data_IF_610033229109
#
_entry.id   IF_610033229109
#
_cell.length_a   1.000
_cell.length_b   1.000
_cell.length_c   1.000
_cell.angle_alpha   90.00
_cell.angle_beta   90.00
_cell.angle_gamma   90.00
#
_symmetry.space_group_name_H-M   'P 1'
#
loop_
_entity.id
_entity.type
_entity.pdbx_description
1 polymer ?
#
# COMPACT_ATOMS: atom_id res chain seq x y z
N UNK A 1 32.62 -0.99 -15.67
CA UNK A 1 33.33 -1.89 -14.46
C UNK A 1 33.05 -1.54 -13.03
N UNK A 2 32.57 -2.24 -12.13
CA UNK A 2 32.08 -2.26 -10.89
C UNK A 2 33.64 -2.21 -10.23
N UNK A 3 33.73 -0.78 -9.99
CA UNK A 3 35.00 -0.18 -8.68
C UNK A 3 34.46 -0.98 -7.61
N UNK A 4 34.96 -1.90 -6.76
CA UNK A 4 35.04 -2.54 -5.73
C UNK A 4 35.80 -1.56 -4.52
N UNK A 5 34.91 -0.72 -3.48
CA UNK A 5 36.14 0.24 -2.54
C UNK A 5 35.46 -0.69 -1.46
N UNK A 6 36.58 -0.92 -0.74
CA UNK A 6 36.72 -0.90 0.80
C UNK A 6 36.62 0.56 1.65
N UNK A 7 35.84 0.20 2.35
CA UNK A 7 35.25 1.79 2.60
C UNK A 7 34.75 1.48 4.39
N UNK A 8 35.44 1.66 5.54
CA UNK A 8 35.07 1.66 6.92
C UNK A 8 33.80 2.89 7.10
N UNK A 9 32.77 2.05 7.55
CA UNK A 9 31.33 2.62 8.23
C UNK A 9 31.84 4.34 8.93
N UNK A 10 32.50 3.52 9.82
CA UNK A 10 33.49 5.12 10.37
C UNK A 10 33.17 6.32 9.53
N UNK A 11 34.38 6.43 8.38
CA UNK A 11 34.67 7.22 7.32
C UNK A 11 33.32 7.68 6.86
N UNK A 12 32.42 6.84 6.59
CA UNK A 12 30.66 7.45 5.48
C UNK A 12 29.72 8.14 6.63
N UNK A 13 30.34 7.43 7.93
CA UNK A 13 28.96 8.19 9.23
C UNK A 13 29.97 9.45 9.81
N UNK A 14 30.88 9.38 10.13
CA UNK A 14 31.78 10.25 10.72
C UNK A 14 31.94 11.62 9.18
N UNK A 15 31.71 11.48 8.11
CA UNK A 15 31.71 12.53 7.38
C UNK A 15 30.09 13.08 7.42
N UNK A 16 29.09 12.07 7.33
CA UNK A 16 27.72 12.72 7.58
C UNK A 16 27.90 13.79 8.80
N UNK A 17 28.75 13.99 9.82
CA UNK A 17 28.39 14.68 10.97
C UNK A 17 29.51 15.51 11.00
N UNK A 18 30.14 15.86 9.97
CA UNK A 18 31.78 16.56 9.82
C UNK A 18 31.55 17.44 9.31
N UNK A 19 31.57 17.59 7.68
CA UNK A 19 31.33 18.48 6.76
C UNK A 19 30.66 18.34 5.94
N UNK A 20 28.85 18.92 5.28
CA UNK A 20 27.94 18.97 4.66
C UNK A 20 28.55 18.81 2.91
N UNK A 21 29.59 19.56 2.92
CA UNK A 21 30.00 20.24 1.24
C UNK A 21 30.70 19.43 0.65
N UNK A 22 31.07 18.44 1.28
CA UNK A 22 32.41 17.26 0.23
C UNK A 22 32.09 15.63 0.29
N UNK A 23 31.12 15.24 0.87
CA UNK A 23 30.90 13.99 0.97
C UNK A 23 29.32 13.34 0.73
N UNK A 24 29.21 12.28 0.16
CA UNK A 24 28.03 11.87 -0.54
C UNK A 24 27.38 11.86 1.09
N UNK A 25 25.90 12.06 1.37
CA UNK A 25 25.69 11.88 2.25
C UNK A 25 24.65 10.16 2.12
N UNK A 26 25.24 9.17 3.02
CA UNK A 26 25.26 8.09 3.06
C UNK A 26 24.04 7.64 3.64
N UNK A 27 23.29 7.57 2.62
CA UNK A 27 21.10 7.06 3.35
C UNK A 27 20.69 5.21 2.86
N UNK A 28 20.72 5.13 4.27
CA UNK A 28 20.73 3.55 3.87
C UNK A 28 19.19 2.68 3.94
N UNK A 29 17.88 4.03 4.22
CA UNK A 29 16.92 3.87 3.48
C UNK A 29 16.66 4.67 2.03
N UNK A 30 16.88 4.44 0.87
CA UNK A 30 16.58 4.80 0.19
C UNK A 30 14.95 4.73 -0.56
N UNK A 31 14.36 5.26 -1.04
CA UNK A 31 12.88 5.18 -1.67
C UNK A 31 12.99 4.03 -2.12
N UNK A 32 13.57 2.78 -2.68
CA UNK A 32 13.11 1.72 -2.62
C UNK A 32 13.16 0.20 -1.78
N UNK A 33 13.97 0.58 -0.48
CA UNK A 33 14.35 0.07 0.32
C UNK A 33 12.72 -0.30 1.17
N UNK A 34 12.93 -1.90 1.62
CA UNK A 34 12.15 -2.62 1.83
C UNK A 34 11.68 -2.49 3.58
N UNK A 35 10.38 -2.41 4.79
CA UNK A 35 11.11 -1.78 5.88
C UNK A 35 11.56 -3.10 6.64
N UNK A 36 12.38 -2.67 7.58
CA UNK A 36 13.19 -3.18 8.44
C UNK A 36 12.60 -4.77 9.04
N UNK A 37 13.32 -5.71 8.19
CA UNK A 37 12.43 -6.90 9.22
C UNK A 37 13.60 -7.46 9.92
N UNK A 38 14.84 -7.45 9.72
CA UNK A 38 15.21 -7.72 10.98
C UNK A 38 15.05 -7.97 12.20
N UNK A 39 15.17 -9.15 13.14
CA UNK A 39 15.06 -9.26 14.57
C UNK A 39 16.25 -8.75 15.10
N UNK A 40 16.26 -8.85 16.46
CA UNK A 40 17.00 -8.47 17.29
C UNK A 40 18.20 -9.68 17.08
N UNK A 41 17.90 -11.17 17.12
CA UNK A 41 18.84 -11.86 16.70
C UNK A 41 19.70 -11.89 15.26
N UNK A 42 19.06 -11.50 14.10
CA UNK A 42 20.01 -11.34 13.01
C UNK A 42 20.64 -10.15 13.40
N UNK A 43 20.54 -9.30 14.31
CA UNK A 43 21.43 -7.82 14.16
C UNK A 43 22.88 -8.51 15.56
N UNK A 44 22.10 -9.67 16.41
CA UNK A 44 23.10 -10.02 17.39
C UNK A 44 24.31 -10.64 15.98
N UNK A 45 23.87 -11.52 15.31
CA UNK A 45 24.45 -12.56 14.48
C UNK A 45 25.44 -12.00 13.93
N UNK A 46 25.18 -10.46 13.17
CA UNK A 46 25.55 -9.67 12.55
C UNK A 46 26.90 -8.58 13.19
N UNK A 47 26.45 -8.58 14.42
CA UNK A 47 27.63 -8.43 15.20
C UNK A 47 28.74 -8.91 15.60
N UNK A 48 28.47 -9.96 16.23
CA UNK A 48 29.31 -11.07 16.00
C UNK A 48 30.20 -11.58 14.72
N UNK A 49 29.51 -11.50 13.56
CA UNK A 49 30.37 -11.79 12.24
C UNK A 49 31.39 -10.25 12.15
N UNK A 50 31.14 -9.43 12.60
CA UNK A 50 31.99 -7.94 12.59
C UNK A 50 33.13 -8.73 13.71
N UNK A 51 32.72 -8.67 15.25
CA UNK A 51 33.43 -9.32 15.77
C UNK A 51 34.48 -10.22 16.00
N UNK A 52 34.20 -11.27 14.85
CA UNK A 52 35.02 -12.68 14.14
C UNK A 52 35.55 -11.52 13.18
N UNK A 53 35.50 -10.45 12.45
CA UNK A 53 36.36 -10.08 11.62
C UNK A 53 36.42 -10.78 10.12
N UNK A 54 34.81 -11.70 10.12
CA UNK A 54 33.81 -12.26 8.91
C UNK A 54 33.63 -11.16 8.04
N UNK A 55 33.36 -11.50 6.90
CA UNK A 55 33.11 -10.98 5.74
C UNK A 55 31.57 -11.20 5.68
N UNK A 56 30.43 -9.81 5.22
CA UNK A 56 29.43 -9.94 5.47
C UNK A 56 28.43 -9.69 4.38
N UNK A 57 29.27 -9.71 3.65
CA UNK A 57 29.12 -9.73 1.85
C UNK A 57 29.18 -8.21 1.90
N UNK A 58 29.10 -7.57 0.13
CA UNK A 58 28.91 -6.19 -0.03
C UNK A 58 27.77 -5.66 0.13
N UNK A 59 27.66 -4.74 0.41
CA UNK A 59 27.18 -3.39 0.43
C UNK A 59 26.98 -2.38 -0.89
N UNK A 60 25.47 -2.35 -1.81
CA UNK A 60 25.42 -2.00 -2.81
C UNK A 60 25.10 -0.65 -2.77
N UNK A 61 25.35 0.28 -3.42
CA UNK A 61 25.15 1.30 -3.80
C UNK A 61 24.66 2.64 -4.90
N UNK A 62 23.89 3.17 -4.53
CA UNK A 62 23.42 3.84 -6.16
C UNK A 62 23.73 5.26 -5.57
N UNK A 63 24.73 5.65 -6.79
CA UNK A 63 25.32 7.27 -6.17
C UNK A 63 24.22 8.43 -7.16
N UNK A 64 23.98 9.00 -6.18
CA UNK A 64 23.31 10.57 -6.83
C UNK A 64 23.99 11.54 -6.72
N UNK A 65 24.69 11.64 -7.83
CA UNK A 65 25.91 12.98 -8.17
C UNK A 65 25.47 14.42 -7.61
N UNK A 66 24.06 14.67 -8.66
CA UNK A 66 23.94 15.71 -8.44
C UNK A 66 23.02 16.66 -6.72
N UNK A 67 22.43 15.35 -5.95
CA UNK A 67 22.52 15.46 -5.07
C UNK A 67 23.27 15.30 -3.71
N UNK A 68 24.53 14.61 -4.14
CA UNK A 68 25.63 14.32 -3.03
C UNK A 68 25.12 13.54 -2.06
N UNK A 69 24.35 12.46 -3.00
CA UNK A 69 24.08 11.14 -2.05
C UNK A 69 24.07 9.64 -2.69
N UNK A 70 24.44 8.82 -1.44
CA UNK A 70 24.89 7.56 -2.13
C UNK A 70 23.57 6.51 -1.00
N UNK A 71 22.79 6.37 -2.11
CA UNK A 71 21.52 5.44 -1.19
C UNK A 71 21.95 3.76 -1.59
N UNK A 72 21.96 3.18 -0.32
CA UNK A 72 21.60 1.90 -0.48
C UNK A 72 20.97 1.00 -0.93
N UNK A 73 21.21 0.37 -2.15
CA UNK A 73 20.21 -0.40 -2.92
C UNK A 73 20.19 -2.28 -2.00
N UNK A 74 21.43 -2.49 -1.52
CA UNK A 74 21.28 -3.64 -0.78
C UNK A 74 22.36 -3.83 0.36
N UNK A 75 22.06 -4.17 1.55
CA UNK A 75 22.63 -4.33 2.44
C UNK A 75 22.47 -3.17 3.35
N UNK A 76 21.14 -2.73 3.52
CA UNK A 76 20.45 -1.76 4.48
C UNK A 76 20.59 -2.20 5.94
N UNK A 77 19.94 -3.21 6.20
CA UNK A 77 19.58 -4.12 7.63
C UNK A 77 21.37 -4.33 8.34
N UNK A 78 22.16 -4.77 7.47
CA UNK A 78 23.46 -4.90 7.59
C UNK A 78 23.97 -3.80 8.33
N UNK A 79 23.91 -2.78 7.80
CA UNK A 79 24.57 -1.12 7.77
C UNK A 79 23.52 -0.36 9.35
N UNK A 80 22.30 -0.69 8.86
CA UNK A 80 21.59 -0.02 10.05
C UNK A 80 21.66 -1.32 11.71
N UNK A 81 22.02 -2.74 11.27
CA UNK A 81 22.43 -3.25 12.59
C UNK A 81 23.86 -2.69 13.62
N UNK A 82 24.54 -2.22 12.69
CA UNK A 82 26.21 -0.99 13.21
C UNK A 82 25.44 -0.51 13.55
N UNK A 83 25.39 0.40 13.06
CA UNK A 83 24.88 2.11 13.11
C UNK A 83 24.12 2.25 14.58
N UNK A 84 22.71 1.57 14.82
CA UNK A 84 21.59 1.35 16.14
C UNK A 84 22.71 1.30 16.88
N UNK A 85 23.52 -0.32 16.82
CA UNK A 85 23.78 -0.69 18.01
C UNK A 85 24.99 0.69 18.56
N UNK A 86 26.00 1.23 17.57
CA UNK A 86 26.46 2.15 18.25
C UNK A 86 25.93 3.73 18.61
N UNK A 87 24.78 3.51 17.95
CA UNK A 87 23.88 4.38 18.91
C UNK A 87 23.07 4.39 19.66
N UNK A 88 23.55 3.51 20.10
CA UNK A 88 22.39 2.73 21.51
C UNK A 88 21.49 2.78 22.07
N UNK A 89 21.19 2.19 20.46
CA UNK A 89 19.58 1.78 20.41
C UNK A 89 18.84 1.10 21.22
N UNK A 90 20.01 -0.12 20.80
CA UNK A 90 19.21 -1.47 21.64
C UNK A 90 20.85 -2.28 22.54
N UNK A 91 20.21 -3.13 23.61
CA UNK A 91 21.95 -3.76 23.95
C UNK A 91 22.01 -4.82 23.09
N UNK A 92 23.44 -5.66 23.76
CA UNK A 92 23.73 -7.15 23.82
C UNK A 92 22.65 -8.09 24.39
N UNK A 93 21.86 -8.74 23.37
CA UNK A 93 20.80 -9.94 23.83
C UNK A 93 21.61 -11.30 23.71
N UNK A 94 21.13 -11.79 24.29
CA UNK A 94 21.37 -13.72 24.03
C UNK A 94 20.49 -14.07 22.84
N UNK A 95 21.29 -14.30 21.69
CA UNK A 95 21.25 -15.09 20.70
C UNK A 95 20.76 -15.93 20.69
N UNK A 96 19.50 -16.72 19.75
CA UNK A 96 18.94 -18.49 19.54
C UNK A 96 19.47 -19.05 19.35
N UNK A 97 20.97 -18.87 18.37
CA UNK A 97 21.38 -19.50 17.72
C UNK A 97 22.78 -20.20 18.77
N UNK A 98 22.18 -21.03 19.58
CA UNK A 98 23.26 -21.49 20.66
C UNK A 98 24.71 -21.83 19.96
N UNK A 99 25.01 -22.42 18.99
CA UNK A 99 26.33 -22.58 18.91
C UNK A 99 26.87 -21.28 18.34
N UNK A 100 26.47 -20.44 17.63
CA UNK A 100 27.42 -19.16 17.53
C UNK A 100 27.37 -18.21 18.82
N UNK A 101 26.04 -18.34 19.69
CA UNK A 101 25.85 -17.41 20.86
C UNK A 101 27.07 -18.14 21.55
N UNK A 102 27.05 -19.51 21.88
CA UNK A 102 28.41 -20.04 23.16
C UNK A 102 29.48 -19.65 22.74
N UNK A 103 29.84 -19.43 21.16
CA UNK A 103 31.42 -18.87 21.42
C UNK A 103 31.43 -17.31 20.95
N UNK A 104 30.55 -16.85 21.12
CA UNK A 104 30.41 -15.01 20.62
C UNK A 104 31.24 -13.81 21.46
N UNK A 105 32.10 -13.64 21.15
CA UNK A 105 32.63 -12.63 22.12
C UNK A 105 31.50 -11.45 22.75
N UNK A 106 30.29 -11.42 22.19
CA UNK A 106 29.05 -10.83 22.65
C UNK A 106 28.52 -11.46 24.36
N UNK A 107 28.59 -12.43 24.37
CA UNK A 107 28.08 -13.81 25.83
C UNK A 107 28.49 -12.81 27.33
N UNK A 108 29.51 -12.46 27.54
CA UNK A 108 29.65 -11.95 28.49
C UNK A 108 29.44 -10.16 28.85
N UNK A 109 28.73 -10.07 27.44
CA UNK A 109 27.97 -8.21 27.67
C UNK A 109 26.82 -8.49 27.37
N UNK A 110 26.06 -9.91 27.59
CA UNK A 110 24.30 -9.38 28.09
C UNK A 110 24.08 -8.06 28.17
N UNK A 111 22.65 -7.25 28.37
CA UNK A 111 22.16 -6.35 28.39
C UNK A 111 23.21 -4.96 28.42
N UNK A 112 24.48 -5.08 27.94
CA UNK A 112 25.28 -3.45 27.82
C UNK A 112 24.95 -3.16 26.47
N UNK A 113 24.71 -1.94 26.67
CA UNK A 113 25.03 -0.79 25.28
C UNK A 113 26.25 -0.74 24.68
N UNK A 114 26.52 -0.19 23.49
CA UNK A 114 27.88 0.14 22.85
C UNK A 114 28.55 0.77 23.53
N UNK A 115 28.05 1.78 24.25
CA UNK A 115 29.21 2.49 25.15
C UNK A 115 29.34 2.37 26.21
N UNK A 116 29.03 0.55 26.74
CA UNK A 116 29.37 -0.04 27.70
C UNK A 116 30.48 -1.23 27.32
N UNK A 117 31.16 -1.13 26.28
CA UNK A 117 31.67 -2.48 25.92
C UNK A 117 33.12 -1.88 26.21
N UNK A 118 33.81 -2.93 26.58
CA UNK A 118 35.50 -2.80 26.37
C UNK A 118 35.92 -1.85 25.22
N UNK A 119 36.85 -0.70 25.21
CA UNK A 119 37.29 -0.22 24.21
C UNK A 119 38.02 -0.82 22.93
N UNK A 120 38.56 -1.89 23.22
CA UNK A 120 38.99 -3.23 22.25
C UNK A 120 37.46 -3.29 21.23
N UNK A 121 36.58 -3.49 21.78
CA UNK A 121 35.67 -4.48 21.31
C UNK A 121 34.74 -3.45 20.62
N UNK A 122 34.87 -1.76 21.21
CA UNK A 122 34.20 -0.48 20.52
C UNK A 122 34.67 -0.08 19.00
N UNK A 123 36.33 -0.49 19.62
CA UNK A 123 37.12 -0.40 18.10
C UNK A 123 36.77 -1.34 16.98
N UNK A 124 36.94 -2.38 17.72
CA UNK A 124 36.57 -3.17 16.32
C UNK A 124 35.38 -2.82 15.89
N UNK A 125 33.86 -2.62 16.16
CA UNK A 125 33.16 -2.52 15.50
C UNK A 125 33.00 -1.23 15.27
N UNK A 126 33.73 -0.01 15.30
CA UNK A 126 33.93 1.45 14.69
C UNK A 126 34.89 1.19 13.37
N UNK A 127 35.38 0.35 13.63
CA UNK A 127 36.60 -0.16 12.44
C UNK A 127 36.66 -1.13 11.17
N UNK A 128 35.22 -1.61 11.28
CA UNK A 128 35.56 -2.86 10.62
C UNK A 128 34.49 -2.67 8.93
N UNK A 129 35.24 -2.74 7.83
CA UNK A 129 35.19 -2.55 6.83
C UNK A 129 34.17 -3.18 6.02
N UNK A 130 33.44 -2.42 5.64
CA UNK A 130 32.43 -3.20 4.22
C UNK A 130 32.88 -3.36 3.04
N UNK A 131 32.89 -3.56 2.28
CA UNK A 131 32.90 -4.23 0.60
C UNK A 131 31.91 -3.48 -0.18
N UNK A 132 32.40 -2.13 -0.53
CA UNK A 132 31.21 -1.20 -1.45
C UNK A 132 31.17 -1.59 -2.79
N UNK A 133 29.95 -2.10 -2.95
CA UNK A 133 30.00 -2.16 -4.78
C UNK A 133 29.29 -0.76 -5.00
N UNK A 134 29.58 -0.06 -6.00
CA UNK A 134 28.89 0.90 -6.90
C UNK A 134 27.76 0.39 -7.96
N UNK A 135 27.08 0.98 -8.26
CA UNK A 135 25.88 0.22 -9.34
C UNK A 135 26.23 1.13 -10.15
N UNK A 136 27.04 0.55 -11.33
CA UNK A 136 26.29 1.57 -12.93
C UNK A 136 25.50 2.33 -13.13
N UNK A 137 25.98 3.76 -13.36
CA UNK A 137 25.08 4.95 -13.69
C UNK A 137 23.75 3.99 -14.63
N UNK A 138 24.51 4.00 -15.47
CA UNK A 138 23.53 3.19 -16.61
C UNK A 138 22.68 2.46 -16.22
N UNK A 139 23.20 1.28 -15.03
CA UNK A 139 21.94 0.31 -14.82
C UNK A 139 21.37 1.00 -13.63
N UNK A 140 21.68 1.78 -13.04
CA UNK A 140 21.31 2.67 -12.05
C UNK A 140 19.75 3.59 -12.78
N UNK A 141 19.81 3.75 -13.78
CA UNK A 141 18.77 4.51 -14.56
C UNK A 141 17.74 3.07 -15.54
N UNK A 142 18.21 1.75 -15.17
CA UNK A 142 17.42 0.87 -15.59
C UNK A 142 16.65 -0.03 -14.80
N UNK A 143 15.13 0.29 -14.51
CA UNK A 143 14.48 -0.45 -13.93
C UNK A 143 14.51 -2.06 -13.97
N UNK A 144 14.37 -2.57 -15.17
CA UNK A 144 14.47 -3.86 -15.27
C UNK A 144 15.68 -4.37 -14.47
N UNK A 145 16.89 -3.75 -15.08
CA UNK A 145 18.30 -4.38 -14.65
C UNK A 145 18.52 -4.64 -13.27
N UNK A 146 18.29 -3.34 -12.38
CA UNK A 146 18.01 -3.02 -11.33
C UNK A 146 17.34 -3.84 -10.53
N UNK A 147 16.12 -4.50 -11.09
CA UNK A 147 14.78 -5.53 -10.33
C UNK A 147 15.79 -6.95 -10.58
N UNK A 148 16.35 -7.01 -11.53
CA UNK A 148 17.09 -8.57 -11.87
C UNK A 148 18.02 -8.32 -10.81
N UNK A 149 18.68 -7.62 -11.19
CA UNK A 149 20.03 -7.41 -9.76
C UNK A 149 19.71 -7.74 -8.48
N UNK A 150 18.41 -7.13 -8.22
CA UNK A 150 17.89 -7.44 -6.38
C UNK A 150 17.21 -8.22 -6.54
N UNK A 151 16.61 -9.04 -7.34
CA UNK A 151 16.00 -9.96 -7.20
C UNK A 151 16.69 -11.40 -6.57
N UNK A 152 18.13 -11.05 -7.31
CA UNK A 152 19.55 -12.32 -7.41
C UNK A 152 20.08 -12.11 -6.27
N UNK A 153 20.61 -10.64 -5.27
CA UNK A 153 21.03 -10.36 -4.31
C UNK A 153 20.43 -10.85 -3.38
N UNK A 154 18.97 -10.47 -3.30
CA UNK A 154 17.78 -11.08 -2.28
C UNK A 154 17.74 -12.75 -2.14
N UNK A 155 17.76 -13.05 -2.99
CA UNK A 155 17.92 -14.92 -3.06
C UNK A 155 18.99 -15.72 -1.87
N UNK A 156 20.07 -14.51 -1.84
CA UNK A 156 21.61 -14.88 -1.16
C UNK A 156 20.68 -14.64 0.85
N UNK A 157 20.20 -14.10 0.93
CA UNK A 157 19.37 -13.50 2.14
C UNK A 157 18.15 -14.15 2.75
N UNK A 158 17.13 -13.63 3.33
CA UNK A 158 16.05 -13.66 4.12
C UNK A 158 14.89 -13.47 2.82
N UNK A 159 14.44 -14.84 2.33
CA UNK A 159 14.03 -14.41 1.00
C UNK A 159 12.83 -13.34 1.34
N UNK A 160 12.43 -12.59 -0.18
CA UNK A 160 11.70 -11.53 -0.24
C UNK A 160 9.89 -12.17 -0.07
N UNK A 161 8.55 -11.61 0.37
CA UNK A 161 7.59 -12.33 -0.40
C UNK A 161 7.32 -11.53 -1.67
N UNK A 162 6.08 -12.04 -1.98
CA UNK A 162 6.11 -11.58 -3.39
C UNK A 162 5.45 -10.03 -3.49
N UNK A 163 4.98 -9.50 -2.46
CA UNK A 163 4.82 -7.73 -1.99
C UNK A 163 6.33 -7.04 -2.48
N UNK A 164 7.05 -7.47 -1.28
CA UNK A 164 8.65 -6.99 -1.61
C UNK A 164 9.26 -7.24 -2.89
N UNK A 165 8.91 -8.45 -3.67
CA UNK A 165 9.41 -8.24 -4.91
C UNK A 165 8.76 -7.34 -6.03
N UNK A 166 7.45 -7.19 -5.91
CA UNK A 166 6.78 -6.38 -6.48
C UNK A 166 7.16 -4.72 -6.51
N UNK A 167 7.48 -4.27 -5.09
CA UNK A 167 7.37 -2.50 -4.85
C UNK A 167 8.68 -2.30 -5.99
N UNK A 168 8.84 -2.91 -6.16
CA UNK A 168 10.43 -2.30 -7.05
C UNK A 168 10.42 -1.97 -8.56
N UNK A 169 8.88 -2.43 -8.98
CA UNK A 169 8.52 -2.55 -10.25
C UNK A 169 6.75 -1.35 -10.20
N UNK A 170 6.64 -1.03 -8.97
CA UNK A 170 5.72 -0.73 -8.98
C UNK A 170 5.85 1.30 -9.18
N UNK A 171 4.96 1.65 -10.03
CA UNK A 171 5.32 3.07 -10.36
C UNK A 171 4.76 3.99 -9.47
N UNK A 172 5.26 5.65 -9.49
CA UNK A 172 4.78 6.56 -8.32
C UNK A 172 3.25 6.38 -7.73
N UNK A 173 2.27 5.60 -8.40
CA UNK A 173 1.27 5.72 -7.64
C UNK A 173 1.34 4.44 -6.32
N UNK A 174 2.52 3.86 -6.51
CA UNK A 174 2.59 2.88 -4.82
C UNK A 174 2.61 3.85 -3.66
N UNK A 175 3.77 4.55 -4.09
CA UNK A 175 4.09 5.54 -3.18
C UNK A 175 4.02 6.36 -2.43
N UNK A 176 2.82 7.32 -3.76
CA UNK A 176 2.07 8.24 -3.64
C UNK A 176 0.37 8.12 -3.47
N UNK A 177 0.13 6.88 -3.25
CA UNK A 177 -1.47 6.60 -2.87
C UNK A 177 -1.36 5.11 -1.72
N UNK A 178 -0.68 4.07 -1.99
CA UNK A 178 -0.80 2.99 -1.14
C UNK A 178 -0.17 3.26 0.54
N UNK A 179 1.23 3.60 0.04
CA UNK A 179 1.83 3.82 1.25
C UNK A 179 1.17 4.73 2.33
N UNK A 180 0.90 5.87 1.81
CA UNK A 180 0.23 6.75 3.00
C UNK A 180 -1.02 6.31 2.98
N UNK A 181 -1.85 5.59 2.23
CA UNK A 181 -3.00 5.38 2.19
C UNK A 181 -3.07 4.00 3.79
N UNK A 182 -2.02 3.12 3.83
CA UNK A 182 -1.55 2.08 4.27
C UNK A 182 -1.72 2.56 6.03
N UNK A 183 -0.97 3.61 6.06
CA UNK A 183 -0.98 4.28 7.59
C UNK A 183 -2.08 4.21 7.66
N UNK A 184 -3.18 4.81 7.21
CA UNK A 184 -4.81 5.29 7.69
C UNK A 184 -5.59 3.90 7.91
N UNK A 185 -5.39 2.76 7.33
CA UNK A 185 -5.82 1.70 7.59
C UNK A 185 -5.06 0.50 8.84
N UNK A 186 -3.99 1.15 8.93
CA UNK A 186 -3.09 0.17 10.11
C UNK A 186 -3.77 0.65 11.58
N UNK A 187 -4.41 1.61 11.69
CA UNK A 187 -5.44 2.52 12.93
C UNK A 187 -6.94 1.10 12.53
N UNK A 188 -7.72 0.58 11.46
CA UNK A 188 -8.47 -0.23 11.57
C UNK A 188 -8.35 -1.36 12.58
N UNK A 189 -9.22 -1.55 13.05
CA UNK A 189 -9.16 -2.75 14.54
C UNK A 189 -9.81 -4.35 13.21
N UNK A 190 -9.85 -4.31 12.32
CA UNK A 190 -10.07 -5.07 11.24
C UNK A 190 -9.13 -5.47 10.31
N UNK A 191 -8.11 -4.67 10.39
CA UNK A 191 -6.71 -4.91 9.83
C UNK A 191 -5.58 -4.56 10.71
N UNK A 192 -5.28 -5.48 11.48
CA UNK A 192 -4.57 -5.51 12.66
C UNK A 192 -2.72 -5.66 12.12
N UNK A 193 -2.49 -4.64 11.84
CA UNK A 193 -0.90 -4.92 11.30
C UNK A 193 -0.12 -5.69 12.74
N UNK A 194 0.68 -6.46 12.53
CA UNK A 194 1.92 -7.42 13.00
C UNK A 194 3.09 -6.28 13.07
N UNK A 195 3.77 -5.96 14.13
CA UNK A 195 4.58 -5.59 14.59
C UNK A 195 5.76 -5.65 13.39
N UNK A 196 5.81 -6.56 12.26
CA UNK A 196 6.68 -6.25 10.76
C UNK A 196 5.25 -6.62 9.75
N UNK A 197 4.96 -5.47 9.18
CA UNK A 197 3.68 -5.40 8.20
C UNK A 197 4.81 -5.80 6.44
N UNK A 198 5.61 -5.66 6.54
CA UNK A 198 6.40 -6.15 5.49
C UNK A 198 5.29 -6.09 4.10
N UNK A 199 4.55 -5.01 4.08
CA UNK A 199 3.34 -4.68 3.04
C UNK A 199 2.20 -5.12 3.25
N UNK A 200 1.76 -5.81 4.31
CA UNK A 200 1.13 -7.14 4.47
C UNK A 200 -0.71 -5.96 4.62
N UNK A 201 -0.31 -4.90 4.93
CA UNK A 201 -1.74 -3.85 4.47
C UNK A 201 -2.02 -2.90 2.83
N UNK A 202 -1.16 -2.85 2.08
CA UNK A 202 -0.56 -2.67 1.07
C UNK A 202 -1.03 -4.11 -0.42
N UNK A 203 -0.76 -4.92 0.43
CA UNK A 203 -1.36 -5.98 -0.36
C UNK A 203 -2.78 -6.45 -0.32
N UNK A 204 -3.84 -5.78 1.13
CA UNK A 204 -4.81 -5.85 1.04
C UNK A 204 -5.84 -4.82 0.46
N UNK A 205 -4.64 -3.51 0.39
CA UNK A 205 -5.43 -2.45 -0.38
C UNK A 205 -5.05 -2.60 -1.86
N UNK A 206 -4.23 -3.75 -2.05
CA UNK A 206 -4.29 -3.79 -3.50
C UNK A 206 -5.48 -5.32 -4.26
N UNK A 207 -5.64 -5.62 -3.16
CA UNK A 207 -7.13 -6.58 -3.44
C UNK A 207 -8.25 -6.09 -3.55
N UNK A 208 -8.54 -5.03 -2.58
CA UNK A 208 -9.77 -4.28 -2.48
C UNK A 208 -9.82 -3.76 -3.64
N UNK A 209 -8.93 -2.71 -4.10
CA UNK A 209 -8.88 -1.76 -5.79
C UNK A 209 -9.26 -2.77 -6.62
N UNK A 210 -8.62 -3.78 -6.81
CA UNK A 210 -8.52 -4.90 -8.07
C UNK A 210 -9.91 -5.40 -7.91
N UNK A 211 -10.76 -5.88 -6.73
CA UNK A 211 -11.91 -6.28 -6.42
C UNK A 211 -13.14 -4.85 -6.77
N UNK A 212 -12.46 -3.87 -6.63
CA UNK A 212 -13.50 -2.51 -7.09
C UNK A 212 -13.43 -2.44 -8.60
N UNK A 213 -13.17 -2.85 -9.46
CA UNK A 213 -12.99 -3.11 -11.36
C UNK A 213 -14.53 -4.04 -11.79
N UNK A 214 -14.24 -3.45 -12.62
CA UNK A 214 -15.16 -4.04 -13.76
C UNK A 214 -15.16 -5.70 -13.97
N UNK A 215 -13.74 -5.97 -14.53
CA UNK A 215 -13.11 -7.01 -14.47
C UNK A 215 -13.14 -7.88 -13.09
N UNK A 216 -13.54 -8.95 -12.55
CA UNK A 216 -13.55 -9.44 -11.37
C UNK A 216 -13.00 -10.97 -11.48
N UNK A 217 -12.56 -11.71 -10.16
CA UNK A 217 -11.99 -12.31 -9.88
C UNK A 217 -12.35 -13.94 -10.72
N UNK A 218 -13.40 -13.86 -11.24
CA UNK A 218 -13.76 -15.04 -12.38
C UNK A 218 -13.53 -15.20 -13.35
N UNK A 219 -12.42 -13.76 -13.73
CA UNK A 219 -11.98 -14.14 -14.93
C UNK A 219 -10.34 -14.02 -15.37
N UNK A 220 -9.93 -15.14 -13.72
CA UNK A 220 -8.76 -14.81 -13.35
C UNK A 220 -8.33 -16.39 -12.83
N UNK A 221 -6.90 -16.71 -12.89
CA UNK A 221 -6.71 -17.77 -12.08
C UNK A 221 -7.02 -18.07 -10.59
N UNK A 222 -6.41 -16.85 -10.14
CA UNK A 222 -6.35 -16.82 -8.64
C UNK A 222 -6.77 -15.09 -8.43
N UNK A 223 -7.01 -15.17 -6.67
CA UNK A 223 -7.05 -13.58 -6.77
C UNK A 223 -5.43 -13.03 -6.64
N UNK A 224 -4.75 -13.76 -6.35
CA UNK A 224 -2.70 -13.15 -7.22
C UNK A 224 -3.07 -12.68 -8.73
N UNK A 225 -3.42 -13.35 -9.38
CA UNK A 225 -3.59 -13.19 -10.60
C UNK A 225 -3.65 -11.88 -11.03
N UNK A 226 -5.59 -11.75 -10.26
CA UNK A 226 -6.14 -10.81 -10.44
C UNK A 226 -5.10 -9.26 -9.59
N UNK A 227 -4.85 -9.79 -8.74
CA UNK A 227 -4.08 -8.49 -8.25
C UNK A 227 -2.73 -8.06 -8.99
N UNK A 228 -2.05 -9.17 -9.44
CA UNK A 228 -0.85 -9.18 -10.43
C UNK A 228 -1.13 -8.26 -11.40
N UNK A 229 -2.16 -8.77 -12.42
CA UNK A 229 -2.48 -8.13 -13.58
C UNK A 229 -3.12 -6.80 -13.18
N UNK A 230 -3.77 -5.96 -12.22
CA UNK A 230 -4.09 -5.26 -12.07
C UNK A 230 -3.01 -4.26 -11.34
N UNK A 231 -1.57 -4.37 -10.62
CA UNK A 231 -0.53 -4.04 -10.42
C UNK A 231 0.17 -3.14 -11.45
N UNK A 232 0.31 -4.49 -12.11
CA UNK A 232 0.84 -4.36 -13.68
C UNK A 232 0.39 -3.26 -14.40
N UNK A 233 -1.09 -3.13 -14.71
CA UNK A 233 -1.88 -2.44 -15.77
C UNK A 233 -2.31 -1.11 -14.91
N UNK A 234 -2.36 -1.05 -13.72
CA UNK A 234 -2.28 0.40 -13.13
C UNK A 234 -1.47 1.03 -12.55
N UNK A 235 -0.59 0.38 -11.32
CA UNK A 235 0.41 1.02 -11.16
C UNK A 235 2.01 1.22 -11.56
N UNK A 236 1.95 -0.36 -12.82
CA UNK A 236 3.64 -0.10 -13.32
C UNK A 236 3.65 0.65 -14.56
N UNK A 237 2.13 0.82 -15.09
CA UNK A 237 2.78 1.82 -16.71
C UNK A 237 2.96 3.41 -16.17
N UNK A 238 2.79 4.08 -14.90
CA UNK A 238 3.37 5.01 -14.67
C UNK A 238 4.66 5.63 -14.75
N UNK A 239 5.24 6.44 -15.50
CA UNK A 239 6.33 6.98 -15.32
C UNK A 239 7.14 7.88 -14.28
N UNK A 240 8.00 8.24 -13.78
CA UNK A 240 8.41 8.96 -13.08
C UNK A 240 7.62 10.51 -12.75
N UNK A 241 7.17 10.98 -13.67
CA UNK A 241 6.88 12.40 -14.03
C UNK A 241 5.04 11.84 -13.49
N UNK A 242 4.48 13.20 -12.89
CA UNK A 242 3.43 13.30 -12.81
C UNK A 242 2.92 14.09 -13.60
N UNK A 243 1.99 13.46 -14.82
CA UNK A 243 1.42 14.21 -15.61
C UNK A 243 -0.16 14.10 -14.95
N UNK A 244 -1.15 14.83 -16.06
CA UNK A 244 -2.30 15.33 -15.73
C UNK A 244 -3.37 14.00 -15.94
N UNK A 245 -2.82 13.11 -16.39
CA UNK A 245 -3.73 11.61 -16.16
C UNK A 245 -3.20 10.77 -14.68
N UNK A 246 -2.04 10.55 -14.64
CA UNK A 246 -1.83 10.19 -13.41
C UNK A 246 -2.11 11.25 -12.56
N UNK A 247 -2.08 11.97 -12.06
CA UNK A 247 -2.90 12.81 -11.45
C UNK A 247 -4.44 12.16 -10.78
N UNK A 248 -5.06 12.73 -12.15
CA UNK A 248 -6.76 11.78 -11.99
C UNK A 248 -6.30 10.37 -11.46
N UNK A 249 -5.79 9.70 -12.05
CA UNK A 249 -5.89 8.24 -11.36
C UNK A 249 -5.40 8.28 -9.87
N UNK A 250 -4.29 9.12 -9.30
CA UNK A 250 -4.00 9.14 -8.37
C UNK A 250 -5.58 9.49 -7.33
N UNK A 251 -6.23 10.63 -7.96
CA UNK A 251 -7.29 10.78 -6.91
C UNK A 251 -8.33 10.27 -7.36
N UNK A 252 -8.29 9.04 -8.13
CA UNK A 252 -9.28 8.13 -8.14
C UNK A 252 -9.13 6.95 -7.46
N UNK A 253 -8.30 6.36 -6.92
CA UNK A 253 -7.52 5.41 -6.44
C UNK A 253 -7.57 5.86 -4.86
N UNK A 254 -7.20 6.87 -4.38
CA UNK A 254 -7.67 7.85 -2.65
C UNK A 254 -9.02 7.82 -2.63
N UNK A 255 -9.68 8.68 -4.09
CA UNK A 255 -11.17 8.08 -3.39
C UNK A 255 -11.98 7.27 -3.06
N UNK A 256 -11.69 6.01 -4.20
CA UNK A 256 -12.13 4.66 -3.55
C UNK A 256 -11.12 3.86 -2.54
N UNK A 257 -10.55 4.16 -1.77
CA UNK A 257 -10.08 3.61 -0.82
C UNK A 257 -10.59 4.26 0.39
N UNK A 258 -10.58 5.62 0.37
CA UNK A 258 -11.53 6.33 1.66
C UNK A 258 -13.16 5.87 1.41
N UNK A 259 -13.94 5.98 0.02
CA UNK A 259 -15.13 5.59 -0.18
C UNK A 259 -15.08 3.97 0.86
N UNK A 260 -14.13 2.83 0.24
CA UNK A 260 -14.04 1.58 0.94
C UNK A 260 -13.99 1.56 2.78
N UNK A 261 -13.22 2.69 3.12
CA UNK A 261 -13.05 2.59 4.69
C UNK A 261 -14.31 3.31 4.97
N UNK A 262 -15.02 3.87 4.84
CA UNK A 262 -16.43 4.35 5.14
C UNK A 262 -17.26 3.74 5.18
N UNK A 263 -17.61 2.51 4.28
CA UNK A 263 -18.35 1.68 4.07
C UNK A 263 -17.71 0.39 5.97
N UNK A 264 -16.58 0.27 5.49
CA UNK A 264 -16.18 -0.50 6.98
C UNK A 264 -16.81 -0.05 8.10
N UNK A 265 -16.34 1.23 8.24
CA UNK A 265 -16.89 2.00 9.53
C UNK A 265 -18.77 2.09 9.69
N UNK A 266 -19.12 2.38 8.54
CA UNK A 266 -20.60 2.46 8.04
C UNK A 266 -21.50 0.49 8.69
N UNK A 267 -20.50 -0.30 8.22
CA UNK A 267 -20.45 -1.51 8.89
C UNK A 267 -20.74 -1.87 10.07
N UNK A 268 -19.27 -1.76 10.69
CA UNK A 268 -18.97 -1.71 11.87
C UNK A 268 -20.10 -1.27 13.07
N UNK A 269 -20.34 0.46 12.45
CA UNK A 269 -21.45 1.19 13.50
C UNK A 269 -22.34 0.66 13.58
N UNK A 270 -22.90 -0.45 12.17
CA UNK A 270 -24.74 -1.22 12.25
C UNK A 270 -24.44 -2.67 12.94
N UNK A 271 -23.03 -3.08 13.88
CA UNK A 271 -22.42 -3.69 14.59
C UNK A 271 -22.94 -5.33 13.42
N UNK A 272 -22.36 -5.20 11.78
CA UNK A 272 -22.31 -6.21 11.07
C UNK A 272 -21.48 -7.28 11.46
N UNK A 273 -20.14 -6.66 12.15
CA UNK A 273 -18.97 -7.95 13.10
C UNK A 273 -19.22 -8.08 13.97
N UNK A 274 -20.27 -7.76 14.86
CA UNK A 274 -20.53 -8.73 15.92
C UNK A 274 -21.71 -10.23 16.24
N UNK A 275 -21.42 -10.52 16.66
CA UNK A 275 -22.40 -11.51 17.29
C UNK A 275 -22.50 -11.93 18.71
N UNK A 276 -24.09 -11.74 19.40
CA UNK A 276 -23.96 -11.70 20.75
C UNK A 276 -22.90 -10.73 21.64
N UNK A 277 -22.72 -9.73 21.29
CA UNK A 277 -22.07 -8.62 22.16
C UNK A 277 -20.56 -9.12 21.82
N UNK A 278 -20.02 -10.18 21.05
CA UNK A 278 -18.47 -10.39 20.32
C UNK A 278 -18.42 -10.25 19.50
N UNK A 279 -17.23 -9.89 18.90
CA UNK A 279 -16.47 -9.65 17.71
C UNK A 279 -16.21 -10.77 16.74
N UNK A 280 -17.21 -10.84 15.43
CA UNK A 280 -17.13 -12.42 14.90
C UNK A 280 -15.94 -12.33 14.01
N UNK A 281 -15.05 -11.37 13.79
CA UNK A 281 -13.93 -11.02 12.79
C UNK A 281 -12.43 -11.71 13.86
N UNK A 282 -11.81 -12.42 12.90
CA UNK A 282 -10.53 -13.24 13.19
C UNK A 282 -9.88 -13.62 11.71
N UNK A 283 -8.77 -14.12 11.71
CA UNK A 283 -8.23 -14.50 10.58
C UNK A 283 -8.77 -15.59 9.25
N UNK A 284 -9.69 -16.35 10.13
CA UNK A 284 -10.49 -16.67 9.30
C UNK A 284 -11.18 -15.97 8.04
N UNK A 285 -11.77 -14.90 8.52
CA UNK A 285 -12.44 -13.65 7.79
C UNK A 285 -12.03 -12.83 6.82
N UNK A 286 -10.69 -12.83 7.07
CA UNK A 286 -9.65 -11.74 6.38
C UNK A 286 -10.19 -11.71 4.87
N UNK A 287 -10.24 -12.97 3.98
CA UNK A 287 -10.75 -13.08 2.79
C UNK A 287 -12.08 -13.07 2.67
N UNK A 288 -13.09 -13.31 3.05
CA UNK A 288 -14.39 -12.89 2.70
C UNK A 288 -14.61 -11.55 3.47
N UNK A 289 -14.15 -11.06 3.94
CA UNK A 289 -14.36 -9.39 3.98
C UNK A 289 -13.64 -8.69 3.11
N UNK A 290 -12.54 -9.21 2.66
CA UNK A 290 -11.69 -8.47 1.19
C UNK A 290 -12.50 -8.53 0.37
N UNK A 291 -12.90 -9.67 0.22
CA UNK A 291 -13.76 -9.56 -0.95
C UNK A 291 -15.57 -8.91 -1.22
N UNK A 292 -16.14 -9.16 0.32
CA UNK A 292 -17.03 -8.23 0.43
C UNK A 292 -17.13 -6.61 0.25
N UNK A 293 -16.01 -6.17 0.49
CA UNK A 293 -15.58 -4.60 0.74
C UNK A 293 -15.01 -4.30 -0.32
N UNK A 294 -14.24 -4.80 -1.62
CA UNK A 294 -14.12 -4.45 -2.92
C UNK A 294 -14.96 -4.82 -3.48
N UNK A 295 -16.25 -5.80 -3.49
CA UNK A 295 -17.52 -5.78 -4.19
C UNK A 295 -18.16 -4.55 -3.72
N UNK A 296 -18.45 -4.65 -2.60
CA UNK A 296 -19.51 -3.40 -2.11
C UNK A 296 -18.54 -2.01 -2.80
N UNK A 297 -17.54 -1.87 -2.65
CA UNK A 297 -16.61 -0.80 -3.72
C UNK A 297 -16.78 -0.65 -5.29
N UNK A 298 -17.21 -1.60 -5.86
CA UNK A 298 -17.95 -1.83 -7.42
C UNK A 298 -19.03 -1.62 -7.41
N UNK A 299 -20.24 -2.60 -6.65
CA UNK A 299 -21.50 -1.93 -6.88
C UNK A 299 -21.62 -0.53 -6.47
N UNK A 300 -21.36 -0.54 -5.27
CA UNK A 300 -22.05 1.09 -4.84
C UNK A 300 -21.00 1.84 -4.79
N UNK A 301 -21.54 3.28 -5.72
CA UNK A 301 -20.46 4.78 -5.57
C UNK A 301 -21.12 5.46 -4.47
N UNK A 302 -22.16 5.58 -4.01
CA UNK A 302 -22.33 6.02 -2.74
C UNK A 302 -23.12 6.41 -1.64
N UNK A 303 -22.35 6.53 -0.60
CA UNK A 303 -22.41 6.18 0.85
C UNK A 303 -23.86 6.61 1.31
N UNK A 304 -24.66 7.39 0.96
CA UNK A 304 -25.78 7.84 0.78
C UNK A 304 -26.82 6.72 0.31
N UNK A 305 -26.79 6.45 -0.78
CA UNK A 305 -27.30 5.08 -1.59
C UNK A 305 -26.96 3.89 -0.31
N UNK A 306 -26.10 3.48 -0.43
CA UNK A 306 -25.47 2.22 0.68
C UNK A 306 -26.50 2.15 2.09
N UNK A 307 -26.69 3.45 2.78
CA UNK A 307 -26.89 3.71 4.04
C UNK A 307 -28.62 3.48 3.90
N UNK A 308 -29.52 3.60 2.40
CA UNK A 308 -31.12 3.65 2.30
C UNK A 308 -31.17 2.08 2.42
N UNK A 309 -30.46 1.44 1.89
CA UNK A 309 -29.98 -0.47 1.72
C UNK A 309 -29.68 -1.16 2.77
N UNK A 310 -28.89 -0.30 3.28
CA UNK A 310 -28.22 -0.73 4.87
C UNK A 310 -28.68 -1.61 5.66
N UNK A 311 -30.11 -1.53 5.81
CA UNK A 311 -31.16 -2.55 6.95
C UNK A 311 -31.38 -3.91 6.36
N UNK A 312 -31.11 -3.75 5.08
CA UNK A 312 -31.53 -5.27 4.52
C UNK A 312 -30.27 -5.16 4.05
N UNK A 313 -28.92 -4.61 3.19
CA UNK A 313 -27.63 -5.50 3.09
C UNK A 313 -26.81 -6.10 4.09
N UNK A 314 -26.68 -5.12 5.47
CA UNK A 314 -25.85 -5.38 6.47
C UNK A 314 -26.40 -6.98 7.12
N UNK A 315 -27.71 -7.20 7.53
CA UNK A 315 -27.67 -8.64 7.70
C UNK A 315 -27.26 -9.84 6.52
N UNK A 316 -27.71 -9.58 5.54
CA UNK A 316 -26.90 -10.71 4.58
C UNK A 316 -25.63 -10.55 4.41
N UNK A 317 -24.56 -9.29 4.66
CA UNK A 317 -23.37 -9.28 4.79
C UNK A 317 -23.00 -10.21 6.36
N UNK A 318 -23.73 -9.61 7.59
CA UNK A 318 -23.27 -10.61 8.59
C UNK A 318 -23.53 -11.90 8.70
N UNK A 319 -24.32 -12.47 7.82
CA UNK A 319 -25.01 -14.02 7.65
C UNK A 319 -23.62 -14.85 6.83
N UNK A 320 -22.86 -13.95 5.83
CA UNK A 320 -21.74 -14.41 5.40
C UNK A 320 -20.41 -14.62 5.94
N UNK A 321 -20.36 -13.66 7.23
CA UNK A 321 -19.19 -13.44 7.94
C UNK A 321 -19.64 -14.49 9.27
N UNK A 322 -20.61 -14.54 9.44
CA UNK A 322 -20.47 -15.52 10.60
C UNK A 322 -20.50 -17.21 10.54
N UNK A 323 -20.68 -17.49 8.94
CA UNK A 323 -20.69 -18.78 8.27
C UNK A 323 -19.12 -19.12 8.80
N UNK A 324 -19.10 -20.13 9.57
CA UNK A 324 -17.65 -20.75 9.51
C UNK A 324 -16.92 -21.75 8.01
N UNK A 325 -15.70 -21.56 8.34
CA UNK A 325 -15.46 -21.65 7.21
C UNK A 325 -15.27 -23.06 5.97
N UNK A 326 -15.60 -23.88 7.28
CA UNK A 326 -16.17 -25.25 6.38
C UNK A 326 -18.08 -25.20 6.14
N UNK A 327 -18.62 -24.14 6.65
CA UNK A 327 -20.02 -24.31 6.06
C UNK A 327 -19.77 -22.75 5.00
N UNK A 328 -19.37 -22.34 5.28
CA UNK A 328 -19.07 -21.71 4.10
C UNK A 328 -18.54 -21.73 2.63
N UNK A 329 -17.95 -22.71 2.65
CA UNK A 329 -17.27 -23.75 2.15
C UNK A 329 -18.49 -25.10 1.61
N UNK A 330 -19.38 -25.40 2.13
CA UNK A 330 -20.67 -26.33 1.64
C UNK A 330 -21.81 -25.27 1.05
N UNK A 331 -21.69 -23.99 1.55
CA UNK A 331 -22.78 -23.41 0.67
C UNK A 331 -22.33 -22.79 -0.37
N UNK A 332 -21.04 -22.69 -1.03
CA UNK A 332 -20.26 -22.28 -2.07
C UNK A 332 -20.06 -23.85 -3.16
N UNK A 333 -20.10 -24.82 -2.16
CA UNK A 333 -20.30 -26.24 -3.03
C UNK A 333 -18.78 -26.30 -3.77
N UNK A 334 -17.73 -26.19 -2.55
CA UNK A 334 -15.84 -26.38 -2.70
C UNK A 334 -16.12 -27.33 -1.50
N UNK A 335 -14.75 -28.07 -1.85
CA UNK A 335 -14.16 -28.97 -0.72
C UNK A 335 -13.15 -28.15 -0.04
N UNK A 336 -12.59 -27.24 -0.58
CA UNK A 336 -11.29 -26.03 0.20
C UNK A 336 -11.65 -24.82 0.14
N UNK A 337 -10.83 -24.07 1.05
CA UNK A 337 -10.31 -22.40 0.47
C UNK A 337 -9.88 -22.14 -0.52
N UNK A 338 -9.61 -22.77 -1.24
CA UNK A 338 -8.65 -22.36 -2.27
C UNK A 338 -9.04 -21.43 -3.45
N UNK A 339 -8.08 -21.23 -4.91
CA UNK A 339 -8.64 -19.62 -5.62
C UNK A 339 -10.17 -20.48 -6.18
N UNK A 340 -11.05 -21.64 -5.92
CA UNK A 340 -12.67 -21.55 -6.82
C UNK A 340 -13.04 -21.06 -5.20
N UNK A 341 -12.48 -21.25 -4.00
CA UNK A 341 -13.87 -21.32 -3.33
C UNK A 341 -13.40 -19.62 -3.52
N UNK A 342 -12.44 -18.56 -3.92
CA UNK A 342 -12.68 -17.20 -3.90
C UNK A 342 -13.30 -16.80 -5.21
N UNK A 343 -13.29 -17.45 -6.20
CA UNK A 343 -14.00 -17.11 -7.31
C UNK A 343 -15.39 -17.48 -6.92
N UNK A 344 -15.94 -18.42 -6.51
CA UNK A 344 -17.36 -18.41 -5.93
C UNK A 344 -18.22 -17.68 -4.83
N UNK A 345 -16.90 -17.39 -4.01
CA UNK A 345 -17.93 -15.92 -3.29
C UNK A 345 -17.57 -14.44 -3.79
N UNK A 346 -17.09 -14.77 -4.56
CA UNK A 346 -17.06 -13.29 -5.68
C UNK A 346 -18.63 -13.23 -6.27
N UNK A 347 -18.68 -14.09 -6.59
CA UNK A 347 -19.83 -14.57 -7.86
C UNK A 347 -20.91 -14.35 -6.74
N UNK A 348 -21.11 -15.25 -5.63
CA UNK A 348 -22.00 -14.99 -4.99
C UNK A 348 -22.62 -13.84 -4.25
N UNK A 349 -21.26 -13.06 -3.66
CA UNK A 349 -21.43 -11.76 -2.89
C UNK A 349 -22.02 -10.88 -4.31
N UNK A 350 -21.99 -10.61 -5.28
CA UNK A 350 -22.16 -10.15 -6.52
C UNK A 350 -23.70 -10.20 -6.73
N UNK A 351 -24.34 -11.67 -6.44
CA UNK A 351 -25.24 -12.05 -6.91
C UNK A 351 -26.49 -11.39 -6.25
N UNK A 352 -25.78 -11.62 -4.90
CA UNK A 352 -26.60 -10.70 -3.87
C UNK A 352 -26.51 -8.93 -3.97
N UNK A 353 -25.53 -8.31 -4.49
CA UNK A 353 -25.36 -7.10 -4.66
C UNK A 353 -25.80 -6.78 -5.76
N UNK A 354 -26.12 -7.31 -6.81
CA UNK A 354 -26.76 -7.14 -7.84
C UNK A 354 -28.54 -6.64 -7.31
N UNK A 355 -28.97 -7.41 -6.54
CA UNK A 355 -30.57 -7.02 -6.10
C UNK A 355 -30.55 -6.21 -5.61
N UNK A 356 -29.70 -5.22 -4.89
CA UNK A 356 -29.81 -3.88 -4.82
C UNK A 356 -29.48 -2.74 -5.84
N UNK A 357 -28.35 -2.62 -6.76
CA UNK A 357 -27.90 -2.15 -7.45
C UNK A 357 -28.94 -1.94 -8.98
N UNK A 358 -29.45 -0.63 -8.50
CA UNK A 358 -30.48 -0.10 -10.14
C UNK A 358 -29.37 0.52 -10.56
N UNK A 359 -28.69 0.07 -11.87
CA UNK A 359 -27.69 0.58 -12.47
C UNK A 359 -27.77 2.27 -13.23
N UNK A 360 -29.84 2.09 -13.42
CA UNK A 360 -30.01 3.51 -14.11
C UNK A 360 -30.40 4.33 -12.60
N UNK A 361 -29.83 3.78 -11.37
CA UNK A 361 -29.93 4.86 -10.77
C UNK A 361 -28.54 5.11 -9.91
N UNK A 362 -27.83 4.73 -9.81
CA UNK A 362 -26.50 4.89 -9.60
C UNK A 362 -25.38 5.26 -10.30
N UNK A 363 -25.68 6.04 -12.15
CA UNK A 363 -25.54 6.39 -13.08
C UNK A 363 -24.71 8.23 -12.20
N UNK A 364 -23.74 8.53 -12.19
CA UNK A 364 -23.42 9.43 -11.32
C UNK A 364 -23.31 10.84 -12.66
N UNK A 365 -23.60 10.36 -13.80
CA UNK A 365 -23.22 11.41 -15.04
C UNK A 365 -24.69 11.24 -15.68
N UNK A 366 -25.05 12.32 -15.62
CA UNK A 366 -26.41 13.12 -16.63
C UNK A 366 -25.92 12.91 -18.12
N UNK A 367 -26.26 11.97 -19.00
CA UNK A 367 -26.65 11.82 -20.44
C UNK A 367 -26.21 13.47 -21.05
N UNK A 368 -25.76 13.04 -22.26
CA UNK A 368 -26.21 14.68 -23.32
C UNK A 368 -27.27 14.98 -23.87
N UNK A 369 -28.04 14.24 -23.50
CA UNK A 369 -29.75 14.13 -24.29
C UNK A 369 -30.64 15.07 -23.01
N UNK A 370 -30.14 14.48 -21.92
CA UNK A 370 -31.07 15.11 -20.71
C UNK A 370 -30.17 16.33 -20.38
N UNK A 371 -29.19 17.20 -20.04
CA UNK A 371 -28.49 18.11 -20.24
C UNK A 371 -29.23 19.22 -20.99
N UNK A 372 -29.31 18.46 -22.52
CA UNK A 372 -29.51 19.51 -23.60
C UNK A 372 -31.15 20.02 -23.15
N UNK A 373 -32.17 18.72 -23.17
CA UNK A 373 -33.65 19.06 -22.66
C UNK A 373 -33.87 19.62 -21.19
N UNK A 374 -33.29 19.51 -20.60
CA UNK A 374 -32.44 20.21 -18.91
C UNK A 374 -32.32 22.05 -19.63
N UNK A 375 -31.20 22.01 -20.38
CA UNK A 375 -31.16 23.78 -20.85
C UNK A 375 -32.06 24.08 -21.35
N UNK A 376 -32.56 23.59 -22.32
CA UNK A 376 -34.34 24.11 -22.73
C UNK A 376 -35.30 24.40 -22.11
N UNK A 377 -35.44 23.27 -20.80
CA UNK A 377 -35.96 23.44 -19.99
C UNK A 377 -36.33 24.77 -18.99
N UNK A 378 -34.68 24.94 -18.90
CA UNK A 378 -34.29 26.34 -18.47
C UNK A 378 -34.42 27.37 -18.66
N UNK A 379 -34.75 27.48 -19.91
CA UNK A 379 -34.74 28.76 -21.16
C UNK A 379 -33.28 28.65 -21.41
N UNK A 380 -32.61 28.23 -21.63
CA UNK A 380 -30.98 28.75 -21.95
C UNK A 380 -30.17 29.36 -20.54
N UNK A 381 -30.49 29.36 -19.83
CA UNK A 381 -30.59 30.22 -18.36
C UNK A 381 -29.64 28.89 -17.29
N UNK A 382 -28.49 29.90 -16.61
CA UNK A 382 -27.74 28.88 -15.74
C UNK A 382 -28.47 29.09 -14.37
N UNK A 383 -28.88 27.68 -13.83
CA UNK A 383 -29.68 27.70 -12.82
C UNK A 383 -29.42 28.51 -11.53
N UNK A 384 -28.06 28.62 -11.24
CA UNK A 384 -27.31 29.36 -10.04
C UNK A 384 -27.10 30.88 -10.43
N UNK A 385 -26.36 31.59 -11.38
CA UNK A 385 -26.26 32.75 -11.59
C UNK A 385 -27.31 33.68 -12.30
N UNK A 386 -28.55 32.76 -12.70
CA UNK A 386 -29.31 33.17 -14.01
C UNK A 386 -28.77 34.24 -15.58
N UNK A 387 -27.84 33.85 -15.22
CA UNK A 387 -27.28 34.59 -16.62
C UNK A 387 -27.49 33.16 -18.04
N UNK A 388 -27.71 34.13 -19.40
CA UNK A 388 -27.80 32.48 -20.50
C UNK A 388 -26.73 31.96 -20.63
N UNK A 389 -26.67 30.60 -21.11
CA UNK A 389 -25.47 29.83 -20.94
C UNK A 389 -25.21 29.54 -23.05
N UNK A 390 -24.53 30.49 -23.75
CA UNK A 390 -24.33 30.02 -25.09
C UNK A 390 -23.90 29.27 -25.65
N UNK A 391 -24.07 28.55 -26.71
CA UNK A 391 -23.37 27.41 -27.45
C UNK A 391 -21.94 27.02 -26.88
N UNK A 392 -21.53 28.06 -27.20
CA UNK A 392 -19.85 28.10 -27.34
C UNK A 392 -19.34 27.78 -25.94
N UNK A 393 -19.85 27.99 -25.24
CA UNK A 393 -20.03 28.12 -23.41
C UNK A 393 -20.20 26.85 -22.65
N UNK A 394 -18.69 26.68 -22.40
CA UNK A 394 -18.88 24.79 -20.97
C UNK A 394 -19.37 25.07 -20.11
N UNK A 395 -20.58 24.24 -20.41
CA UNK A 395 -21.80 24.08 -19.25
C UNK A 395 -21.34 22.55 -18.68
N UNK A 396 -22.10 22.91 -17.57
CA UNK A 396 -21.90 21.27 -16.46
C UNK A 396 -23.33 21.12 -16.22
N UNK A 397 -23.87 19.65 -16.51
CA UNK A 397 -24.88 19.17 -16.11
C UNK A 397 -24.64 19.24 -14.14
N UNK A 398 -25.26 19.43 -13.30
CA UNK A 398 -25.30 19.29 -11.92
C UNK A 398 -26.10 18.69 -11.33
N UNK A 399 -26.43 17.96 -9.90
CA UNK A 399 -27.10 17.17 -8.89
C UNK A 399 -27.33 18.69 -8.70
N UNK A 400 -28.84 18.97 -8.38
CA UNK A 400 -29.68 19.78 -7.10
C UNK A 400 -29.09 19.41 -5.83
N UNK A 401 -29.57 18.09 -5.32
CA UNK A 401 -29.24 17.45 -4.03
C UNK A 401 -28.08 16.79 -4.75
N UNK A 402 -26.62 17.12 -4.39
CA UNK A 402 -25.58 16.83 -4.49
C UNK A 402 -25.58 15.48 -4.64
N UNK A 403 -24.86 14.41 -5.25
CA UNK A 403 -24.40 13.26 -5.67
C UNK A 403 -24.12 12.37 -4.42
N UNK A 404 -23.01 13.16 -3.47
CA UNK A 404 -22.25 12.85 -2.49
C UNK A 404 -23.62 12.87 -0.99
N UNK A 405 -24.03 13.91 -1.31
CA UNK A 405 -25.34 14.06 -0.05
C UNK A 405 -26.45 13.44 -0.65
N UNK A 406 -26.31 11.95 -1.82
CA UNK A 406 -27.63 11.28 -1.69
C UNK A 406 -28.39 11.84 -2.75
N UNK A 407 -28.64 12.21 -3.71
CA UNK A 407 -28.60 13.16 -4.45
C UNK A 407 -28.90 12.36 -5.83
N UNK A 408 -29.79 11.34 -6.54
CA UNK A 408 -30.09 10.54 -7.35
C UNK A 408 -29.62 11.15 -8.67
N UNK A 409 -29.11 10.42 -9.91
CA UNK A 409 -29.26 11.07 -11.28
C UNK A 409 -30.21 11.07 -12.03
N UNK A 410 -31.32 11.79 -11.56
CA UNK A 410 -32.96 11.56 -12.31
C UNK A 410 -32.93 13.20 -12.72
N UNK A 411 -33.89 12.77 -14.03
CA UNK A 411 -34.29 14.18 -14.78
C UNK A 411 -34.23 15.37 -13.60
N UNK A 412 -35.06 15.17 -12.64
CA UNK A 412 -36.05 16.45 -11.89
C UNK A 412 -34.51 16.63 -10.79
N UNK A 413 -33.65 15.98 -10.59
CA UNK A 413 -32.28 16.21 -9.80
C UNK A 413 -31.42 16.99 -11.02
N UNK A 414 -31.65 17.08 -11.95
CA UNK A 414 -30.53 17.86 -12.76
C UNK A 414 -30.98 19.12 -12.93
N UNK A 415 -29.99 19.77 -12.87
CA UNK A 415 -29.54 21.55 -13.10
C UNK A 415 -28.25 21.87 -14.26
N UNK A 416 -28.56 22.72 -14.55
CA UNK A 416 -26.95 22.93 -16.03
C UNK A 416 -26.86 24.40 -15.44
N UNK A 417 -25.51 24.33 -15.37
CA UNK A 417 -24.71 25.65 -14.50
C UNK A 417 -23.60 25.70 -15.87
N UNK A 418 -22.98 26.76 -15.60
CA UNK A 418 -21.68 27.27 -16.27
C UNK A 418 -20.80 27.11 -15.11
N UNK A 419 -19.67 26.49 -16.07
CA UNK A 419 -18.47 25.49 -15.57
C UNK A 419 -17.99 26.45 -14.10
N UNK A 420 -17.97 27.79 -14.22
CA UNK A 420 -17.59 28.58 -12.87
C UNK A 420 -18.80 28.06 -12.18
N UNK A 421 -19.84 28.55 -12.70
CA UNK A 421 -20.85 28.35 -11.11
C UNK A 421 -20.87 26.83 -10.41
N UNK A 422 -20.51 25.96 -11.15
CA UNK A 422 -20.70 24.32 -10.50
C UNK A 422 -19.25 24.10 -9.86
N UNK A 423 -17.49 24.75 -10.20
CA UNK A 423 -16.40 24.72 -9.45
C UNK A 423 -16.98 25.64 -8.47
N UNK A 424 -17.97 26.91 -7.83
CA UNK A 424 -17.85 27.67 -6.76
C UNK A 424 -19.11 27.21 -5.91
N UNK A 425 -19.94 26.38 -6.62
CA UNK A 425 -21.13 25.43 -5.80
C UNK A 425 -20.37 24.02 -5.10
N UNK A 426 -19.39 23.74 -5.98
CA UNK A 426 -18.89 22.21 -5.59
C UNK A 426 -17.36 22.71 -4.08
N UNK A 427 -16.96 23.81 -4.05
CA UNK A 427 -15.87 24.56 -3.44
C UNK A 427 -16.57 25.20 -2.20
N UNK A 428 -18.13 24.98 -1.65
CA UNK A 428 -19.06 25.34 -0.29
C UNK A 428 -19.38 24.20 0.03
#
# INVERSE_FOLDING_TARGET
>A
MNTSTALTLRNRRDVHFAERDEVPVFRTRGPKQRDPCWTIDDKMDMLDTVLRGFQCGPIYIIQDIEKNIDDVFDGAHRCEAIFEFIDNKYPVTKGKNTITWDTSRLRDYVGKYFKELPAELQKKIKEYNFYINIIDPEMANDAAALRMLWERLSKAGKALNNFEAKIQTQGILQKEVLEPCASSWLESPFFPAKKSNRGHIEVRLHKLLALSEKDTLPAYSSMEDLVNKWCDDVLGKTTENIDANTRLKKDSLIGRLKYMRNLLTELQDRNVFHADGKSIIDKSKDVPLIIILGRLGYWFSNMAFFRRIAEEMCPKINSILRMNPNDLCKELAVNSRNATFQKKLVAYVDLIFAEYSDKSKDRRLFTKAEKKAKLEEQGGLCAECKKPIHEHQRNDGDHIIEFRNGGQTTYDNLQILHRVCHENKSAR
#
